data_IF_593324218419
#
_entry.id   IF_593324218419
#
_cell.length_a   1.000
_cell.length_b   1.000
_cell.length_c   1.000
_cell.angle_alpha   90.00
_cell.angle_beta   90.00
_cell.angle_gamma   90.00
#
_symmetry.space_group_name_H-M   'P 1'
#
loop_
_entity.id
_entity.type
_entity.pdbx_description
1 polymer ?
#
# COMPACT_ATOMS: atom_id res chain seq x y z
N UNK A 1 40.97 -12.36 -30.25
CA UNK A 1 40.11 -11.59 -29.23
C UNK A 1 39.16 -10.93 -29.26
N UNK A 2 37.54 -11.86 -28.31
CA UNK A 2 36.31 -11.95 -28.73
C UNK A 2 36.53 -11.05 -27.42
N UNK A 3 36.11 -9.44 -26.89
CA UNK A 3 35.44 -8.87 -26.50
C UNK A 3 33.81 -8.62 -26.33
N UNK A 4 33.65 -9.81 -25.55
CA UNK A 4 32.32 -9.73 -25.46
C UNK A 4 32.16 -8.81 -23.96
N UNK A 5 31.71 -7.97 -24.04
CA UNK A 5 31.49 -6.25 -22.88
C UNK A 5 29.99 -6.71 -22.96
N UNK A 6 29.83 -6.81 -21.97
CA UNK A 6 28.11 -7.73 -21.91
C UNK A 6 27.29 -5.75 -22.04
N UNK A 7 26.74 -6.12 -22.94
CA UNK A 7 25.36 -4.91 -22.98
C UNK A 7 25.25 -4.27 -21.98
N UNK A 8 25.06 -3.37 -21.69
CA UNK A 8 24.45 -2.43 -20.74
C UNK A 8 22.71 -2.04 -20.84
N UNK A 9 22.08 -3.78 -21.06
CA UNK A 9 20.45 -3.93 -21.11
C UNK A 9 20.18 -5.17 -20.63
N UNK A 10 20.93 -5.57 -19.62
CA UNK A 10 19.94 -6.38 -17.90
C UNK A 10 18.50 -5.24 -17.59
N UNK A 11 17.21 -5.18 -19.22
CA UNK A 11 16.21 -4.91 -18.26
C UNK A 11 15.97 -5.74 -17.26
N UNK A 12 15.78 -5.61 -15.79
CA UNK A 12 15.57 -6.54 -15.16
C UNK A 12 14.39 -7.23 -15.00
N UNK A 13 14.17 -8.42 -15.94
CA UNK A 13 12.63 -9.09 -16.59
C UNK A 13 11.53 -8.92 -15.01
N UNK A 14 10.58 -8.93 -15.66
CA UNK A 14 9.00 -8.79 -14.86
C UNK A 14 9.02 -10.07 -14.85
N UNK A 15 9.07 -10.23 -13.39
CA UNK A 15 9.05 -11.90 -12.99
C UNK A 15 7.06 -12.03 -12.95
N UNK A 16 7.02 -13.12 -14.56
CA UNK A 16 5.52 -12.89 -14.61
C UNK A 16 4.57 -14.24 -13.72
N UNK A 17 5.83 -15.19 -13.17
CA UNK A 17 5.31 -15.88 -12.24
C UNK A 17 5.34 -14.87 -10.75
N UNK A 18 5.81 -14.02 -9.78
CA UNK A 18 6.04 -13.53 -9.01
C UNK A 18 4.70 -12.29 -9.15
N UNK A 19 4.04 -12.04 -10.54
CA UNK A 19 3.19 -10.83 -10.38
C UNK A 19 1.99 -11.89 -10.83
N UNK A 20 1.57 -12.97 -10.99
CA UNK A 20 0.58 -13.91 -11.13
C UNK A 20 0.32 -14.33 -9.24
N UNK A 21 1.61 -14.29 -8.62
CA UNK A 21 1.27 -15.05 -7.24
C UNK A 21 0.70 -13.76 -6.61
N UNK A 22 1.73 -12.71 -7.05
CA UNK A 22 1.04 -11.42 -6.04
C UNK A 22 -0.35 -10.97 -6.19
N UNK A 23 -0.79 -11.50 -7.65
CA UNK A 23 -2.11 -11.50 -7.79
C UNK A 23 -3.27 -12.10 -7.62
N UNK A 24 -2.94 -13.27 -7.12
CA UNK A 24 -3.85 -14.14 -6.85
C UNK A 24 -3.75 -14.06 -4.66
N UNK A 25 -2.56 -14.24 -4.64
CA UNK A 25 -2.46 -13.27 -3.31
C UNK A 25 -3.20 -12.35 -2.77
N UNK A 26 -3.20 -10.99 -3.70
CA UNK A 26 -4.22 -9.70 -3.06
C UNK A 26 -5.90 -10.21 -3.19
N UNK A 27 -6.11 -11.17 -3.91
CA UNK A 27 -7.62 -11.22 -3.91
C UNK A 27 -8.14 -12.87 -3.27
N UNK A 28 -7.52 -13.82 -3.18
CA UNK A 28 -7.52 -15.22 -2.70
C UNK A 28 -7.40 -14.85 -0.99
N UNK A 29 -6.60 -14.71 -0.34
CA UNK A 29 -6.33 -14.41 0.81
C UNK A 29 -6.76 -13.62 1.62
N UNK A 30 -7.46 -11.77 0.98
CA UNK A 30 -8.67 -11.35 1.99
C UNK A 30 -10.04 -12.27 1.59
N UNK A 31 -10.29 -12.79 1.07
CA UNK A 31 -11.72 -13.79 0.77
C UNK A 31 -11.46 -15.02 1.56
N UNK A 32 -10.34 -15.70 1.85
CA UNK A 32 -9.84 -16.80 2.59
C UNK A 32 -10.04 -16.58 4.11
N UNK A 33 -9.92 -15.29 4.31
CA UNK A 33 -10.12 -14.85 5.74
C UNK A 33 -11.03 -14.22 5.96
N UNK A 34 -11.85 -13.20 5.07
CA UNK A 34 -12.99 -12.43 5.41
C UNK A 34 -14.08 -13.99 5.75
N UNK A 35 -14.28 -14.31 4.58
CA UNK A 35 -15.31 -15.70 4.51
C UNK A 35 -14.49 -17.09 5.43
N UNK A 36 -13.74 -17.06 5.67
CA UNK A 36 -13.25 -18.19 7.09
C UNK A 36 -13.82 -17.65 8.21
N UNK A 37 -13.42 -16.63 8.42
CA UNK A 37 -13.94 -16.28 9.44
C UNK A 37 -14.80 -15.92 9.64
N UNK A 38 -15.64 -15.23 8.95
CA UNK A 38 -17.49 -14.91 9.02
C UNK A 38 -18.35 -16.27 8.98
N UNK A 39 -17.92 -17.60 8.40
CA UNK A 39 -18.37 -18.40 8.49
C UNK A 39 -19.31 -18.93 7.60
N UNK A 40 -19.42 -17.74 6.76
CA UNK A 40 -20.39 -17.45 5.26
C UNK A 40 -19.94 -16.94 4.46
N UNK A 41 -20.66 -17.07 3.26
CA UNK A 41 -20.61 -16.64 2.15
C UNK A 41 -21.03 -15.59 1.37
N UNK A 42 -22.31 -15.24 1.94
CA UNK A 42 -23.63 -14.31 1.65
C UNK A 42 -23.23 -13.01 2.14
N UNK A 43 -22.26 -12.88 2.22
CA UNK A 43 -21.86 -11.11 2.57
C UNK A 43 -21.31 -10.40 1.66
N UNK A 44 -22.54 -9.68 1.07
CA UNK A 44 -22.34 -8.93 0.29
C UNK A 44 -21.32 -7.62 0.34
N UNK A 45 -20.81 -7.15 1.20
CA UNK A 45 -20.13 -5.84 1.29
C UNK A 45 -18.31 -6.56 1.67
N UNK A 46 -18.16 -7.80 2.10
CA UNK A 46 -17.11 -8.65 1.80
C UNK A 46 -16.67 -8.54 0.20
N UNK A 47 -17.72 -9.17 -0.61
CA UNK A 47 -17.60 -9.22 -1.85
C UNK A 47 -17.20 -7.93 -2.71
N UNK A 48 -17.64 -6.52 -2.02
CA UNK A 48 -17.37 -5.44 -2.63
C UNK A 48 -16.07 -4.89 -2.36
N UNK A 49 -15.64 -4.83 -1.12
CA UNK A 49 -14.58 -5.16 -0.79
C UNK A 49 -13.50 -5.67 -1.39
N UNK A 50 -13.48 -6.82 -1.98
CA UNK A 50 -12.82 -7.43 -2.51
C UNK A 50 -12.80 -7.74 -4.15
N UNK A 51 -13.86 -7.03 -4.94
CA UNK A 51 -14.25 -6.30 -5.90
C UNK A 51 -13.37 -4.90 -6.03
N UNK A 52 -13.29 -4.27 -5.01
CA UNK A 52 -12.21 -2.94 -4.98
C UNK A 52 -11.39 -2.99 -4.98
N UNK A 53 -10.69 -4.51 -4.13
CA UNK A 53 -9.11 -4.67 -3.86
C UNK A 53 -8.58 -5.57 -5.27
N UNK A 54 -9.58 -5.62 -6.26
CA UNK A 54 -9.26 -6.12 -7.56
C UNK A 54 -9.25 -5.38 -8.09
N UNK A 55 -9.92 -4.50 -8.53
CA UNK A 55 -10.04 -3.33 -9.37
C UNK A 55 -9.11 -2.04 -9.09
N UNK A 56 -8.36 -2.03 -7.96
CA UNK A 56 -7.76 -0.85 -7.55
C UNK A 56 -6.11 -1.59 -7.54
N UNK A 57 -6.28 -2.67 -6.89
CA UNK A 57 -4.85 -3.82 -7.00
C UNK A 57 -4.53 -4.26 -8.44
N UNK A 58 -4.95 -5.17 -9.09
CA UNK A 58 -4.55 -5.55 -9.97
C UNK A 58 -4.51 -4.34 -11.36
N UNK A 59 -5.38 -3.14 -11.39
CA UNK A 59 -5.49 -2.07 -12.24
C UNK A 59 -4.56 -1.08 -11.81
N UNK A 60 -3.95 -1.06 -10.60
CA UNK A 60 -2.62 -0.33 -10.36
C UNK A 60 -1.48 -1.07 -10.73
N UNK A 61 -1.69 -2.44 -11.04
CA UNK A 61 -0.57 -3.29 -11.76
C UNK A 61 -0.50 -3.54 -12.94
N UNK A 62 -1.16 -3.36 -13.80
CA UNK A 62 -2.03 -3.00 -15.61
C UNK A 62 -0.98 -1.76 -15.61
N UNK A 63 -1.48 -0.84 -15.05
CA UNK A 63 -0.99 0.47 -14.86
C UNK A 63 0.33 0.75 -15.12
N UNK A 64 0.92 0.36 -14.02
CA UNK A 64 2.18 -0.14 -13.78
C UNK A 64 3.15 -1.01 -14.95
N UNK A 65 2.52 -1.89 -15.56
CA UNK A 65 3.50 -2.85 -16.83
C UNK A 65 3.36 -1.48 -17.52
N UNK A 66 2.29 -1.27 -17.85
CA UNK A 66 2.60 -0.23 -19.20
C UNK A 66 3.13 1.48 -19.06
N UNK A 67 3.50 1.60 -17.85
CA UNK A 67 4.34 3.41 -17.86
C UNK A 67 5.40 2.68 -17.09
N UNK A 68 5.63 1.59 -16.20
CA UNK A 68 6.94 1.97 -15.75
C UNK A 68 7.22 0.44 -14.95
N UNK A 69 7.54 -0.17 -16.19
CA UNK A 69 7.70 -1.59 -16.12
C UNK A 69 9.24 -2.08 -14.85
N UNK A 70 9.87 -1.12 -14.99
CA UNK A 70 11.23 -1.17 -13.96
C UNK A 70 10.47 -0.73 -12.42
N UNK A 71 9.40 -0.94 -12.20
CA UNK A 71 8.97 -0.64 -10.68
C UNK A 71 8.01 -1.47 -10.28
N UNK A 72 7.84 -2.09 -11.28
CA UNK A 72 7.20 -3.57 -10.55
C UNK A 72 8.45 -5.25 -10.51
N UNK A 73 9.54 -4.91 -11.82
CA UNK A 73 10.69 -5.66 -11.60
C UNK A 73 11.20 -5.11 -10.04
N UNK A 74 10.96 -3.92 -10.02
CA UNK A 74 11.66 -3.87 -8.35
C UNK A 74 10.91 -4.14 -6.98
N UNK A 75 9.63 -3.97 -7.53
CA UNK A 75 8.57 -4.12 -6.33
C UNK A 75 8.07 -5.82 -5.94
N UNK A 76 8.80 -6.35 -7.15
CA UNK A 76 8.80 -7.73 -7.57
C UNK A 76 9.74 -8.33 -6.60
N UNK A 77 10.49 -8.04 -6.09
CA UNK A 77 12.63 -8.14 -6.03
C UNK A 77 12.40 -7.35 -4.80
N UNK A 78 11.74 -6.78 -4.21
CA UNK A 78 11.80 -5.84 -2.72
C UNK A 78 12.31 -6.53 -1.89
N UNK A 79 11.51 -7.60 -1.57
CA UNK A 79 12.00 -8.63 0.02
C UNK A 79 13.26 -9.21 -0.25
N UNK A 80 14.13 -9.16 -1.80
CA UNK A 80 15.51 -9.67 -2.20
C UNK A 80 16.26 -8.67 -1.81
N UNK A 81 15.84 -7.27 -1.17
CA UNK A 81 17.43 -6.53 -1.77
C UNK A 81 17.64 -6.25 0.09
N UNK A 82 19.25 -6.08 -0.03
CA UNK A 82 19.66 -6.94 0.99
C UNK A 82 20.08 -5.30 2.05
N UNK A 83 20.05 -3.70 0.72
CA UNK A 83 19.94 -2.73 1.11
C UNK A 83 18.99 -1.97 1.82
N UNK A 84 17.50 -2.91 2.06
CA UNK A 84 16.39 -2.76 2.98
C UNK A 84 16.90 -2.05 4.57
N UNK A 85 16.58 -0.79 4.60
CA UNK A 85 16.66 -0.34 6.24
C UNK A 85 16.32 -1.73 6.66
N UNK A 86 16.92 -2.17 8.11
CA UNK A 86 16.52 -2.87 9.35
C UNK A 86 15.16 -2.79 9.64
N UNK A 87 14.83 -1.87 10.08
CA UNK A 87 13.64 -1.26 10.97
C UNK A 87 12.47 -1.45 9.93
N UNK A 88 12.61 -1.41 8.71
CA UNK A 88 11.90 -1.92 7.54
C UNK A 88 11.68 -3.11 7.46
N UNK A 89 12.42 -3.93 7.53
CA UNK A 89 12.26 -5.92 7.67
C UNK A 89 11.43 -6.08 8.64
N UNK A 90 10.94 -5.38 9.69
CA UNK A 90 10.02 -5.92 10.67
C UNK A 90 8.54 -4.76 10.19
N UNK A 91 9.07 -3.69 10.27
CA UNK A 91 7.53 -2.57 9.80
C UNK A 91 7.05 -2.51 8.64
N UNK A 92 7.88 -3.45 7.40
CA UNK A 92 6.66 -3.73 6.55
C UNK A 92 5.94 -4.97 6.53
N UNK A 93 6.11 -5.89 7.08
CA UNK A 93 5.31 -6.87 7.05
C UNK A 93 4.50 -6.94 7.72
N UNK A 94 4.28 -6.23 9.15
CA UNK A 94 3.75 -5.94 9.93
C UNK A 94 2.41 -4.83 9.56
N UNK A 95 2.98 -3.66 8.79
CA UNK A 95 1.62 -2.92 7.97
C UNK A 95 1.45 -3.44 7.00
N UNK A 96 2.04 -4.27 5.84
CA UNK A 96 1.43 -4.52 4.71
C UNK A 96 0.66 -6.08 4.74
N UNK A 97 1.00 -6.73 5.59
CA UNK A 97 0.34 -8.59 6.33
C UNK A 97 -0.27 -8.67 7.50
N UNK A 98 0.51 -8.77 8.18
CA UNK A 98 -0.06 -9.09 9.48
C UNK A 98 -1.39 -8.17 10.15
N UNK A 99 -1.34 -6.97 10.46
CA UNK A 99 -2.27 -5.95 10.83
C UNK A 99 -3.15 -5.87 10.07
N UNK A 100 -3.04 -5.77 8.62
CA UNK A 100 -4.40 -6.01 7.74
C UNK A 100 -5.03 -7.07 7.67
N UNK A 101 -4.44 -8.54 7.82
CA UNK A 101 -4.88 -9.75 8.16
C UNK A 101 -5.96 -10.07 9.34
N UNK A 102 -4.82 -8.98 10.69
CA UNK A 102 -5.86 -9.57 11.55
C UNK A 102 -7.34 -8.28 11.71
N UNK A 103 -7.36 -6.99 11.06
CA UNK A 103 -7.96 -6.51 10.53
C UNK A 103 -9.34 -7.12 10.27
N UNK A 104 -9.07 -8.00 9.26
CA UNK A 104 -9.59 -8.38 8.08
C UNK A 104 -10.75 -9.83 9.00
N UNK A 105 -9.99 -10.40 10.34
CA UNK A 105 -9.78 -11.80 10.81
C UNK A 105 -11.46 -11.22 11.73
N UNK A 106 -10.61 -9.72 12.16
CA UNK A 106 -11.52 -9.51 13.78
C UNK A 106 -13.07 -8.68 12.81
N UNK A 107 -12.96 -8.41 11.57
CA UNK A 107 -14.39 -7.90 10.90
C UNK A 107 -15.14 -9.17 10.46
N UNK A 108 -14.70 -10.31 10.14
CA UNK A 108 -14.98 -11.47 10.14
C UNK A 108 -15.99 -12.27 10.96
N UNK A 109 -15.14 -12.24 11.98
CA UNK A 109 -15.33 -12.90 13.42
C UNK A 109 -16.69 -11.38 14.17
N UNK A 110 -16.69 -10.13 13.73
CA UNK A 110 -17.60 -9.54 13.95
C UNK A 110 -18.81 -10.02 13.77
N UNK A 111 -18.59 -9.97 11.97
CA UNK A 111 -20.05 -10.00 11.60
C UNK A 111 -20.35 -11.57 12.34
N UNK A 112 -19.64 -12.98 12.33
CA UNK A 112 -19.89 -14.04 12.65
C UNK A 112 -20.83 -13.63 14.44
N UNK A 113 -20.31 -13.29 14.78
CA UNK A 113 -21.08 -13.15 16.20
C UNK A 113 -21.41 -11.93 16.81
N UNK A 114 -21.71 -10.86 15.64
CA UNK A 114 -22.92 -10.07 16.24
C UNK A 114 -22.09 -8.81 16.72
N UNK A 115 -20.93 -8.83 16.77
CA UNK A 115 -20.91 -8.19 18.08
C UNK A 115 -20.63 -6.20 18.21
N UNK A 116 -21.02 -6.31 16.34
CA UNK A 116 -21.30 -4.96 16.21
C UNK A 116 -22.60 -4.08 16.09
N UNK A 117 -23.48 -3.65 16.49
CA UNK A 117 -25.03 -2.88 15.77
C UNK A 117 -25.05 -3.23 14.04
N UNK A 118 -26.00 -3.20 13.73
CA UNK A 118 -26.02 -3.15 12.41
C UNK A 118 -26.12 -1.63 11.61
N UNK A 119 -24.60 -2.03 10.50
CA UNK A 119 -24.74 -0.75 10.00
C UNK A 119 -25.72 0.13 9.06
N UNK A 120 -26.22 1.78 9.26
CA UNK A 120 -26.85 1.61 8.15
C UNK A 120 -26.26 1.79 6.71
N UNK A 121 -27.09 1.31 5.60
CA UNK A 121 -26.29 0.94 4.18
C UNK A 121 -25.78 2.68 4.07
N UNK A 122 -26.55 3.24 4.09
CA UNK A 122 -25.51 5.03 4.02
C UNK A 122 -23.92 4.86 4.47
N UNK A 123 -24.01 4.59 5.56
CA UNK A 123 -22.64 4.50 6.39
C UNK A 123 -21.41 3.82 5.41
N UNK A 124 -22.08 2.65 4.86
CA UNK A 124 -21.48 1.26 4.04
C UNK A 124 -20.76 1.98 3.06
N UNK A 125 -22.25 2.71 2.24
CA UNK A 125 -21.85 3.02 1.23
C UNK A 125 -21.14 4.26 0.77
N UNK A 126 -20.96 5.62 2.12
CA UNK A 126 -19.80 6.36 2.19
C UNK A 126 -18.54 5.79 2.54
N UNK A 127 -18.37 4.95 3.12
CA UNK A 127 -17.10 3.99 3.58
C UNK A 127 -16.25 3.48 2.08
N UNK A 128 -17.38 2.80 1.45
CA UNK A 128 -17.08 2.61 0.08
C UNK A 128 -16.40 3.52 -1.05
N UNK A 129 -16.93 4.61 -0.49
CA UNK A 129 -16.27 5.64 -1.45
C UNK A 129 -15.06 6.52 -1.04
N UNK A 130 -15.32 6.42 0.30
CA UNK A 130 -13.97 6.95 1.23
C UNK A 130 -12.32 5.82 1.03
N UNK A 131 -13.12 4.62 0.84
CA UNK A 131 -12.00 3.89 0.69
C UNK A 131 -11.51 3.90 -0.58
N UNK A 132 -12.45 3.61 -1.56
CA UNK A 132 -11.88 4.29 -2.83
C UNK A 132 -11.28 5.21 -3.08
N UNK A 133 -11.72 6.22 -2.38
CA UNK A 133 -10.60 7.50 -2.68
C UNK A 133 -9.30 7.48 -2.43
N UNK A 134 -9.44 6.61 -0.71
CA UNK A 134 -8.14 6.23 -0.80
C UNK A 134 -6.52 5.40 -0.99
N UNK A 135 -7.40 4.11 -1.78
CA UNK A 135 -6.96 3.71 -2.96
C UNK A 135 -6.09 4.31 -4.04
N UNK A 136 -7.30 5.02 -5.02
CA UNK A 136 -6.78 6.21 -6.14
C UNK A 136 -6.04 6.96 -5.89
N UNK A 137 -6.06 7.74 -4.22
CA UNK A 137 -4.64 8.30 -4.08
C UNK A 137 -3.20 7.23 -3.73
N UNK A 138 -3.27 6.40 -3.10
CA UNK A 138 -2.22 5.15 -3.46
C UNK A 138 -2.03 4.76 -4.99
N UNK A 139 -2.80 4.61 -6.29
CA UNK A 139 -2.63 4.19 -6.86
C UNK A 139 -2.00 5.33 -8.01
N UNK A 140 -2.52 6.47 -7.62
CA UNK A 140 -1.78 7.73 -8.25
C UNK A 140 -0.56 8.12 -7.64
N UNK A 141 0.28 7.85 -6.42
CA UNK A 141 1.27 8.08 -6.14
C UNK A 141 1.75 6.89 -6.30
N UNK A 142 1.62 5.62 -6.77
CA UNK A 142 2.37 4.92 -7.36
C UNK A 142 2.59 5.44 -8.57
N UNK A 143 2.03 5.28 -9.50
CA UNK A 143 1.98 6.23 -11.01
C UNK A 143 2.49 6.66 -11.43
N UNK A 144 2.71 7.97 -10.43
CA UNK A 144 3.83 9.53 -10.49
C UNK A 144 5.02 9.25 -9.97
N UNK A 145 5.31 8.07 -9.27
CA UNK A 145 6.63 7.97 -8.41
C UNK A 145 7.29 6.49 -8.88
N UNK A 146 8.10 6.41 -10.08
CA UNK A 146 8.91 5.31 -10.53
C UNK A 146 9.64 4.59 -9.53
N UNK A 147 9.85 5.02 -7.97
CA UNK A 147 10.88 4.50 -7.14
C UNK A 147 10.49 4.45 -6.06
N UNK A 148 8.81 4.13 -6.20
CA UNK A 148 7.86 3.58 -5.25
C UNK A 148 7.90 2.07 -4.79
N UNK A 149 9.03 1.84 -4.05
CA UNK A 149 9.57 0.46 -3.70
C UNK A 149 8.68 0.10 -2.48
N UNK A 150 8.42 -1.10 -2.42
CA UNK A 150 7.77 -1.86 -1.10
C UNK A 150 8.47 -1.58 -0.21
N UNK A 151 9.77 -1.64 -0.15
CA UNK A 151 10.59 -1.52 1.07
C UNK A 151 11.28 -0.20 1.38
N UNK A 152 11.76 0.97 2.61
CA UNK A 152 12.41 1.73 2.12
C UNK A 152 14.22 1.22 1.99
N UNK A 153 14.64 2.37 0.90
CA UNK A 153 16.26 1.97 0.69
C UNK A 153 16.12 3.34 -0.37
N UNK A 154 17.62 3.21 -0.55
CA UNK A 154 17.82 4.67 -1.29
C UNK A 154 18.80 3.62 -2.95
N UNK A 155 17.48 3.78 -3.97
CA UNK A 155 17.41 3.07 -5.25
C UNK A 155 19.33 3.69 -5.95
N UNK A 156 20.22 3.83 -5.54
CA UNK A 156 21.09 4.51 -6.06
C UNK A 156 21.53 3.76 -7.36
N UNK A 157 21.16 2.62 -7.71
CA UNK A 157 21.65 1.96 -9.56
C UNK A 157 20.33 1.94 -10.10
N UNK A 158 19.23 2.85 -9.58
CA UNK A 158 18.19 3.38 -10.51
C UNK A 158 17.82 4.89 -10.84
N UNK A 159 19.11 5.41 -10.15
CA UNK A 159 19.11 6.66 -10.53
C UNK A 159 18.34 7.26 -9.33
N UNK A 160 18.14 7.21 -8.77
CA UNK A 160 16.86 7.96 -7.57
C UNK A 160 16.89 9.37 -7.54
N UNK A 161 15.89 10.45 -7.83
CA UNK A 161 15.55 11.64 -7.58
C UNK A 161 14.71 11.73 -6.77
N UNK A 162 13.85 12.92 -6.17
CA UNK A 162 12.86 13.27 -5.35
C UNK A 162 11.82 13.67 -6.79
N UNK A 163 10.48 13.03 -6.56
CA UNK A 163 9.33 13.32 -7.01
C UNK A 163 8.59 13.94 -6.71
N UNK A 164 8.25 15.28 -7.27
CA UNK A 164 7.70 16.64 -6.60
C UNK A 164 6.82 16.56 -7.65
N UNK A 165 6.15 15.85 -8.44
CA UNK A 165 4.90 15.97 -8.96
C UNK A 165 3.43 15.31 -8.53
N UNK A 166 2.56 15.21 -9.58
CA UNK A 166 1.15 14.95 -8.73
C UNK A 166 0.94 14.78 -7.36
N UNK A 167 0.71 13.98 -6.83
CA UNK A 167 -0.38 14.42 -5.21
C UNK A 167 1.10 14.72 -3.98
N UNK A 168 2.10 14.54 -4.54
CA UNK A 168 3.47 14.95 -3.78
C UNK A 168 3.93 16.34 -3.90
N UNK A 169 2.96 17.53 -5.21
CA UNK A 169 2.91 18.27 -4.24
C UNK A 169 2.44 18.85 -3.37
N UNK A 170 1.40 18.54 -2.72
CA UNK A 170 0.75 18.80 -1.93
C UNK A 170 1.39 18.39 -0.07
N UNK A 171 1.18 16.82 -0.04
CA UNK A 171 1.46 15.85 0.59
C UNK A 171 2.79 15.26 0.34
N UNK A 172 3.89 14.96 1.13
CA UNK A 172 5.42 14.18 1.07
C UNK A 172 5.15 12.81 0.92
N UNK A 173 4.03 12.11 1.18
CA UNK A 173 3.69 10.71 1.74
C UNK A 173 2.26 10.34 1.03
N UNK A 174 2.10 10.78 0.16
CA UNK A 174 0.79 10.45 -0.34
C UNK A 174 -0.03 8.98 -0.65
N UNK A 175 0.60 8.23 -0.95
CA UNK A 175 0.51 6.58 -0.56
C UNK A 175 0.05 6.31 0.68
N UNK A 176 1.16 6.43 1.78
CA UNK A 176 0.70 6.69 2.99
C UNK A 176 -0.62 7.30 3.92
N UNK A 177 -0.63 8.48 3.00
CA UNK A 177 -2.00 8.80 3.27
C UNK A 177 -3.16 8.55 3.03
N UNK A 178 -3.39 7.98 1.51
CA UNK A 178 -4.59 7.10 1.15
C UNK A 178 -4.54 5.57 1.89
N UNK A 179 -3.18 5.19 2.25
CA UNK A 179 -3.56 4.07 2.57
C UNK A 179 -4.20 3.80 4.52
N UNK A 180 -3.67 4.89 5.02
CA UNK A 180 -4.64 5.74 6.47
C UNK A 180 -6.01 5.68 6.15
N UNK A 181 -6.16 6.49 5.32
CA UNK A 181 -7.78 6.69 5.12
C UNK A 181 -8.07 5.50 4.83
N UNK A 182 -8.04 4.63 3.84
CA UNK A 182 -8.79 3.26 3.59
C UNK A 182 -8.83 2.24 4.59
N UNK A 183 -8.06 2.27 5.46
CA UNK A 183 -7.41 1.57 6.37
C UNK A 183 -8.52 1.53 8.02
N UNK A 184 -9.09 3.26 7.80
CA UNK A 184 -10.50 3.82 8.75
C UNK A 184 -11.41 3.28 7.90
N UNK A 185 -11.67 3.69 6.78
CA UNK A 185 -13.56 3.43 6.25
C UNK A 185 -13.42 1.91 6.00
N UNK A 186 -12.99 0.80 5.80
CA UNK A 186 -12.79 -0.49 5.55
C UNK A 186 -13.57 -1.09 6.79
N UNK A 187 -12.96 -1.06 8.03
CA UNK A 187 -14.00 -1.95 9.15
C UNK A 187 -15.50 -1.46 8.71
N UNK A 188 -15.62 0.38 8.93
CA UNK A 188 -16.81 0.84 8.64
C UNK A 188 -17.65 0.46 7.09
N UNK A 189 -16.82 -0.31 6.47
CA UNK A 189 -17.46 -0.80 5.10
C UNK A 189 -18.04 -2.44 5.30
N UNK A 190 -17.37 -2.76 6.15
CA UNK A 190 -17.31 -4.06 6.38
C UNK A 190 -18.59 -4.15 7.82
N UNK A 191 -18.86 -2.64 8.05
CA UNK A 191 -20.23 -3.19 9.24
C UNK A 191 -19.39 -3.50 10.80
N UNK A 192 -18.05 -3.48 10.99
CA UNK A 192 -17.65 -3.82 11.56
C UNK A 192 -16.57 -2.44 12.98
N UNK A 193 -17.14 -2.45 14.27
CA UNK A 193 -16.40 -1.34 15.25
C UNK A 193 -15.64 -1.70 15.56
N UNK A 194 -15.04 -3.15 15.47
CA UNK A 194 -13.95 -3.88 16.43
C UNK A 194 -12.80 -3.95 15.58
N UNK A 195 -13.04 -4.09 14.32
CA UNK A 195 -12.66 -3.90 13.46
C UNK A 195 -11.15 -2.50 13.37
N UNK A 196 -12.37 -1.51 13.85
CA UNK A 196 -11.37 -0.10 14.07
C UNK A 196 -9.96 -0.36 15.01
N UNK A 197 -9.77 -1.42 16.16
CA UNK A 197 -9.11 -1.35 16.91
C UNK A 197 -7.80 -1.79 16.15
N UNK A 198 -8.05 -2.76 15.35
CA UNK A 198 -6.56 -3.37 14.56
C UNK A 198 -6.08 -2.41 13.72
N UNK A 199 -7.16 -1.30 12.93
CA UNK A 199 -7.43 -0.44 11.80
C UNK A 199 -6.26 0.92 12.58
N UNK A 200 -6.83 1.43 13.67
CA UNK A 200 -5.95 2.55 14.45
C UNK A 200 -4.10 1.69 14.69
N UNK A 201 -4.16 0.40 15.14
CA UNK A 201 -2.83 -0.11 15.12
C UNK A 201 -1.78 0.25 14.26
N UNK A 202 -2.27 -0.35 13.08
CA UNK A 202 -1.81 -0.29 11.59
C UNK A 202 -1.16 0.79 11.28
N UNK A 203 -2.69 2.25 11.60
CA UNK A 203 -2.04 3.54 10.83
C UNK A 203 -0.99 3.84 11.97
N UNK A 204 -1.11 3.51 13.33
CA UNK A 204 -0.04 4.14 14.15
C UNK A 204 1.42 3.73 13.17
N UNK A 205 1.44 2.24 13.25
CA UNK A 205 3.00 2.00 12.46
C UNK A 205 3.10 2.31 11.13
N UNK A 206 2.09 2.95 10.35
CA UNK A 206 2.27 3.62 9.01
C UNK A 206 2.37 4.56 9.22
N UNK A 207 2.23 5.83 10.54
CA UNK A 207 2.82 6.68 11.00
C UNK A 207 3.94 6.91 11.22
N UNK A 208 4.74 5.91 11.99
CA UNK A 208 5.93 5.56 12.88
C UNK A 208 6.92 5.35 11.42
N UNK A 209 6.40 4.52 10.28
CA UNK A 209 6.92 4.03 9.00
C UNK A 209 7.27 5.10 8.22
N UNK A 210 6.02 6.34 7.96
CA UNK A 210 6.46 7.45 7.36
C UNK A 210 7.48 8.43 7.96
N UNK A 211 7.42 8.42 9.24
CA UNK A 211 8.48 8.89 9.90
C UNK A 211 9.74 9.15 9.63
N UNK A 212 10.31 7.66 10.16
CA UNK A 212 11.45 6.69 9.64
C UNK A 212 12.11 6.87 8.08
N UNK A 213 10.64 6.78 7.24
CA UNK A 213 11.43 6.91 5.57
C UNK A 213 11.74 8.67 5.41
N UNK A 214 10.70 9.57 5.92
CA UNK A 214 11.04 10.99 5.74
C UNK A 214 12.20 10.99 6.01
N UNK A 215 12.38 10.69 7.21
CA UNK A 215 14.46 11.27 7.85
C UNK A 215 15.23 10.39 6.88
N UNK A 216 14.59 8.83 6.59
CA UNK A 216 16.10 8.41 5.81
C UNK A 216 16.36 9.58 4.61
N UNK A 217 14.69 9.94 3.29
CA UNK A 217 15.16 10.70 2.46
C UNK A 217 16.02 11.56 2.53
N UNK A 218 15.58 12.39 3.77
CA UNK A 218 15.95 13.98 4.11
C UNK A 218 17.67 13.62 4.23
N UNK A 219 18.43 12.40 5.16
CA UNK A 219 19.60 11.78 5.48
C UNK A 219 20.49 11.29 4.23
N UNK A 220 19.77 10.67 3.36
CA UNK A 220 20.50 9.92 2.22
C UNK A 220 20.21 10.32 0.69
N UNK A 221 18.66 11.00 0.49
CA UNK A 221 18.61 11.03 -0.78
C UNK A 221 18.78 12.96 -0.97
N UNK A 222 19.48 13.29 -1.93
CA UNK A 222 20.00 14.45 -3.03
C UNK A 222 19.25 15.46 -3.10
N UNK A 223 18.40 16.52 -2.57
CA UNK A 223 17.45 17.72 -2.66
C UNK A 223 16.44 17.02 -2.24
N UNK A 224 16.15 16.07 -1.13
CA UNK A 224 15.11 16.23 -0.42
C UNK A 224 14.87 17.13 0.52
N UNK A 225 15.67 17.65 0.99
CA UNK A 225 15.33 18.56 2.25
C UNK A 225 15.25 19.63 1.56
N UNK A 226 15.33 20.12 0.33
CA UNK A 226 14.72 21.34 -0.14
C UNK A 226 13.32 21.53 -0.45
N UNK A 227 13.02 20.00 -1.15
CA UNK A 227 11.85 19.60 -1.24
C UNK A 227 10.91 19.44 0.16
N UNK A 228 11.33 18.76 1.31
CA UNK A 228 10.71 19.11 2.48
C UNK A 228 10.42 20.51 2.91
N UNK A 229 11.56 21.62 2.55
CA UNK A 229 11.04 22.80 2.94
C UNK A 229 10.13 23.47 2.49
N UNK A 230 9.46 22.80 0.91
CA UNK A 230 8.37 23.47 -0.01
C UNK A 230 7.38 22.70 0.58
N UNK A 231 7.46 21.41 0.40
CA UNK A 231 6.21 20.64 0.70
C UNK A 231 6.02 20.39 2.31
N UNK A 232 5.70 21.12 3.30
CA UNK A 232 6.53 20.76 4.50
C UNK A 232 5.04 20.09 5.57
N UNK A 233 4.10 19.14 4.77
CA UNK A 233 3.48 18.21 4.90
C UNK A 233 3.60 16.57 4.88
N UNK A 234 3.91 15.81 5.86
CA UNK A 234 3.84 14.63 5.60
C UNK A 234 2.92 13.64 4.96
N UNK A 235 2.02 14.11 6.02
CA UNK A 235 0.46 12.85 5.31
C UNK A 235 -0.93 14.24 5.33
N UNK A 236 -0.92 15.16 6.29
CA UNK A 236 -2.28 15.55 5.83
C UNK A 236 -1.95 17.33 6.21
N UNK A 237 -2.40 17.85 5.14
CA UNK A 237 -2.32 19.73 5.21
C UNK A 237 -2.79 20.07 6.45
N UNK A 238 -1.74 20.93 7.18
CA UNK A 238 -2.14 22.08 8.33
C UNK A 238 -2.37 21.18 9.42
N UNK A 239 -2.03 19.96 9.50
CA UNK A 239 -1.18 18.82 11.00
C UNK A 239 0.19 18.56 10.93
N UNK A 240 0.49 17.48 9.34
CA UNK A 240 2.26 17.04 9.81
C UNK A 240 2.42 16.79 8.38
#
# INVERSE_FOLDING_TARGET
>A
MNTNTPTKEESKQVSWGRLLIAAISILVLPAVVLFGSSGRLDWDMAWVYIGLMAAFGLGSKIIMLWKTPDLIAERGQALDKEDTKPWDKTLMPLVAIVCPTVMLVVAGLDERFGWSPEFPQALQVTALFITSLGYFLGVWSTVVNKYFSAVVRIQRERGQTVVTSGPYQYVRHPGYAGGIVANFAVPLLLGSLWALAPAVLVNCLIVVRTALEDNTLQDELDGYRDYAERVRYRLLPGVW
#
